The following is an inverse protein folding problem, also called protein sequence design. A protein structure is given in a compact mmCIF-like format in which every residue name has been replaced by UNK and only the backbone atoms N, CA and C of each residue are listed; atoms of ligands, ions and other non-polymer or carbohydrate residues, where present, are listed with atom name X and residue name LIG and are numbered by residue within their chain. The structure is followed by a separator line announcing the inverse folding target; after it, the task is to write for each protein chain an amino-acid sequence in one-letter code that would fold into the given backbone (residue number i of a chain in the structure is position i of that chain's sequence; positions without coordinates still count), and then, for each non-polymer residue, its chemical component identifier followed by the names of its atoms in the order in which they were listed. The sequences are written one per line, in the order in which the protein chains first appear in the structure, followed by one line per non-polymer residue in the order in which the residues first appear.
data_IF_125331559106
#
_entry.id   IF_125331559106
#
_cell.length_a   1.000
_cell.length_b   1.000
_cell.length_c   1.000
_cell.angle_alpha   90.00
_cell.angle_beta   90.00
_cell.angle_gamma   90.00
#
_symmetry.space_group_name_H-M   'P 1'
#
loop_
_entity.id
_entity.type
_entity.pdbx_description
1 polymer ?
#
# COMPACT_ATOMS: atom_id res chain seq x y z
N UNK A 1 7.87 22.81 -2.63
CA UNK A 1 8.34 22.39 -0.90
C UNK A 1 7.38 21.48 -0.04
N UNK A 2 6.33 22.35 0.43
CA UNK A 2 5.92 21.96 1.30
C UNK A 2 4.68 20.80 0.89
N UNK A 3 4.06 20.96 0.09
CA UNK A 3 3.01 20.05 -0.69
C UNK A 3 4.03 18.39 -0.93
N UNK A 4 4.86 18.60 -1.30
CA UNK A 4 5.86 17.02 -1.52
C UNK A 4 6.12 16.41 0.07
N UNK A 5 6.80 17.35 0.72
CA UNK A 5 6.97 17.04 1.99
C UNK A 5 5.58 16.21 2.76
N UNK A 6 4.36 17.29 2.83
CA UNK A 6 2.90 16.91 3.13
C UNK A 6 2.98 15.03 2.47
N UNK A 7 2.47 15.36 1.34
CA UNK A 7 2.39 13.79 0.49
C UNK A 7 3.40 12.74 0.91
N UNK A 8 4.71 13.12 1.04
CA UNK A 8 5.52 11.80 1.67
C UNK A 8 4.98 11.65 3.54
N UNK A 9 4.31 12.63 3.62
CA UNK A 9 3.61 12.13 5.57
C UNK A 9 2.13 11.56 4.94
N UNK A 10 1.75 12.17 4.52
CA UNK A 10 0.48 11.46 4.08
C UNK A 10 -0.29 10.14 3.56
N UNK A 11 0.52 10.25 2.47
CA UNK A 11 0.45 8.84 2.06
C UNK A 11 0.62 7.31 2.40
N UNK A 12 1.41 7.49 3.04
CA UNK A 12 2.49 6.36 4.14
C UNK A 12 1.42 6.11 5.25
N UNK A 13 0.96 7.09 5.87
CA UNK A 13 -0.08 7.49 6.94
C UNK A 13 -1.24 6.50 6.52
N UNK A 14 -1.93 6.86 5.42
CA UNK A 14 -3.15 6.45 4.84
C UNK A 14 -3.11 5.06 4.48
N UNK A 15 -1.89 4.82 4.02
CA UNK A 15 -1.74 3.16 3.76
C UNK A 15 -1.62 2.15 5.14
N UNK A 16 -1.11 2.70 6.07
CA UNK A 16 -0.84 2.10 7.24
C UNK A 16 -2.23 2.13 8.04
N UNK A 17 -2.73 2.87 7.75
CA UNK A 17 -4.31 3.23 8.45
C UNK A 17 -5.15 2.40 8.02
N UNK A 18 -4.96 1.95 6.73
CA UNK A 18 -5.91 0.95 5.37
C UNK A 18 -5.36 -0.29 5.78
N UNK A 19 -4.46 -0.78 5.85
CA UNK A 19 -3.29 -1.89 6.31
C UNK A 19 -3.91 -2.63 7.93
N UNK A 20 -4.03 -1.57 8.93
CA UNK A 20 -5.07 -1.71 9.50
C UNK A 20 -6.36 -2.74 9.99
N UNK A 21 -7.40 -1.77 8.87
CA UNK A 21 -8.73 -2.91 8.72
C UNK A 21 -8.23 -3.98 8.08
N UNK A 22 -8.59 -4.83 8.74
CA UNK A 22 -8.53 -6.43 8.61
C UNK A 22 -9.89 -6.59 7.12
N UNK A 23 -9.18 -7.32 6.11
CA UNK A 23 -9.80 -7.48 4.94
C UNK A 23 -11.16 -8.14 5.70
N UNK A 24 -12.30 -8.14 5.10
CA UNK A 24 -13.71 -8.60 6.17
C UNK A 24 -14.08 -10.06 5.21
N UNK A 25 -12.78 -10.14 4.28
CA UNK A 25 -13.25 -11.96 3.64
C UNK A 25 -11.47 -12.34 3.32
N UNK A 26 -11.69 -13.28 3.65
CA UNK A 26 -10.07 -14.25 3.61
C UNK A 26 -9.43 -14.34 4.76
N UNK A 27 -8.82 -15.16 5.67
CA UNK A 27 -7.68 -15.35 6.59
C UNK A 27 -6.77 -15.14 5.35
N UNK A 28 -6.57 -14.51 4.58
CA UNK A 28 -4.76 -14.33 4.29
C UNK A 28 -3.76 -13.88 5.12
N UNK A 29 -3.10 -14.50 5.26
CA UNK A 29 -2.03 -14.57 6.74
C UNK A 29 -1.66 -12.77 6.80
N UNK A 30 -1.07 -12.97 5.63
CA UNK A 30 -0.19 -10.77 5.22
C UNK A 30 -0.80 -10.22 4.58
N UNK A 31 -1.38 -9.42 4.98
CA UNK A 31 -1.03 -8.14 4.31
C UNK A 31 -0.43 -7.19 4.55
N UNK A 32 1.19 -6.95 3.85
CA UNK A 32 2.09 -6.29 4.02
C UNK A 32 2.19 -4.62 3.29
N UNK A 33 2.64 -4.25 3.94
CA UNK A 33 2.79 -2.63 3.49
C UNK A 33 4.14 -2.25 3.07
N UNK A 34 4.17 -1.88 2.02
CA UNK A 34 5.60 -1.60 1.43
C UNK A 34 6.11 -0.06 1.16
N UNK A 35 6.97 0.30 1.93
CA UNK A 35 7.11 1.99 1.61
C UNK A 35 8.62 2.29 1.71
N UNK A 36 8.71 2.18 0.49
CA UNK A 36 10.18 2.65 -0.34
C UNK A 36 9.72 4.73 0.10
N UNK A 37 10.74 5.18 0.87
CA UNK A 37 10.24 6.42 1.70
C UNK A 37 11.28 7.65 0.09
N UNK A 38 12.49 6.69 -0.03
CA UNK A 38 13.28 6.82 -0.76
C UNK A 38 13.19 7.45 -1.84
N UNK A 39 12.22 6.61 -2.73
CA UNK A 39 11.88 6.66 -4.06
C UNK A 39 10.55 6.85 -4.67
N UNK A 40 9.86 7.33 -3.54
CA UNK A 40 8.37 7.63 -3.23
C UNK A 40 7.61 6.30 -3.93
N UNK A 41 7.88 5.36 -3.60
CA UNK A 41 6.88 3.87 -4.20
C UNK A 41 6.36 3.39 -2.62
N UNK A 42 5.21 3.10 -3.02
CA UNK A 42 3.78 2.65 -1.37
C UNK A 42 2.62 1.92 -2.10
N UNK A 43 3.20 0.59 -1.58
CA UNK A 43 1.92 -0.24 -1.77
C UNK A 43 1.26 -1.17 -0.69
N UNK A 44 0.41 -1.80 -1.00
CA UNK A 44 -0.03 -2.81 0.27
C UNK A 44 -0.39 -3.98 -0.79
N UNK A 45 0.24 -5.39 -0.27
CA UNK A 45 -0.04 -6.29 -1.06
C UNK A 45 -0.04 -7.87 -0.15
N UNK A 46 -1.20 -8.53 -0.63
CA UNK A 46 -1.99 -9.60 -0.35
C UNK A 46 -0.04 -10.90 0.05
N UNK A 47 -0.01 -11.29 0.15
CA UNK A 47 1.63 -12.63 -0.02
C UNK A 47 1.55 -13.31 1.14
N UNK A 48 0.90 -14.48 1.33
CA UNK A 48 0.76 -16.24 1.74
C UNK A 48 0.22 -17.09 1.07
N UNK A 49 -0.34 -17.67 1.87
CA UNK A 49 -1.40 -18.69 1.66
C UNK A 49 -2.90 -18.32 1.91
N UNK A 50 -3.34 -18.47 1.30
CA UNK A 50 -5.44 -18.85 1.45
C UNK A 50 -5.47 -20.46 0.87
N UNK A 51 -5.81 -21.16 2.40
CA UNK A 51 -5.79 -22.87 2.39
C UNK A 51 -4.30 -23.11 0.97
N UNK A 52 -4.73 -23.15 0.09
CA UNK A 52 -3.70 -24.61 -0.62
C UNK A 52 -3.03 -23.30 -1.95
N UNK A 53 -3.62 -22.04 -2.05
CA UNK A 53 -3.30 -21.51 -2.66
C UNK A 53 -2.40 -20.57 -2.58
N UNK A 54 -1.08 -20.31 -3.17
CA UNK A 54 -0.07 -19.18 -3.23
C UNK A 54 -0.71 -17.53 -3.47
N UNK A 55 -0.88 -16.61 -3.19
CA UNK A 55 -1.29 -15.60 -3.16
C UNK A 55 -0.24 -14.40 -3.07
N UNK A 56 -0.42 -13.59 -4.30
CA UNK A 56 0.41 -12.69 -4.21
C UNK A 56 -0.02 -11.66 -5.18
N UNK A 57 -0.93 -10.33 -4.33
CA UNK A 57 -1.65 -9.71 -5.37
C UNK A 57 -1.27 -8.77 -4.67
N UNK A 58 -1.27 -7.43 -5.55
CA UNK A 58 -1.19 -5.63 -4.99
C UNK A 58 -2.70 -5.95 -4.58
N UNK A 59 -2.87 -5.03 -3.69
CA UNK A 59 -4.22 -3.90 -3.12
C UNK A 59 -4.44 -2.97 -3.53
N UNK A 60 -2.99 -2.22 -3.06
CA UNK A 60 -3.35 -0.64 -3.77
C UNK A 60 -1.69 -0.28 -3.59
N UNK A 61 -1.16 0.27 -4.96
CA UNK A 61 0.06 1.20 -5.33
C UNK A 61 -0.20 2.65 -5.54
N UNK A 62 -0.11 3.66 -4.80
CA UNK A 62 0.93 4.49 -4.62
C UNK A 62 2.17 4.99 -5.27
N UNK A 63 2.21 6.41 -6.31
CA UNK A 63 3.52 6.98 -6.22
C UNK A 63 3.75 8.73 -5.98
N UNK A 64 4.52 8.82 -5.60
CA UNK A 64 4.75 10.58 -5.51
C UNK A 64 5.68 10.60 -6.65
N UNK A 65 5.44 11.33 -7.80
CA UNK A 65 6.02 11.70 -8.83
C UNK A 65 5.97 13.13 -9.40
N UNK A 66 6.62 14.25 -9.12
CA UNK A 66 6.43 15.56 -9.36
C UNK A 66 5.24 15.87 -8.52
N UNK A 67 5.71 15.86 -7.44
CA UNK A 67 4.75 17.11 -5.94
C UNK A 67 3.03 16.23 -6.60
N UNK A 68 2.83 15.25 -7.40
CA UNK A 68 1.44 14.70 -7.66
C UNK A 68 1.17 13.40 -6.90
N UNK A 69 0.25 12.63 -6.53
CA UNK A 69 0.03 11.29 -6.04
C UNK A 69 -0.62 11.09 -7.25
N UNK A 70 -0.29 9.61 -7.60
CA UNK A 70 -0.49 8.51 -8.74
C UNK A 70 -1.05 7.50 -8.52
N UNK A 71 -2.06 7.14 -8.63
CA UNK A 71 -2.84 5.84 -8.03
C UNK A 71 -2.85 5.07 -8.85
N UNK A 72 -1.78 3.85 -9.35
CA UNK A 72 -1.11 2.98 -10.25
C UNK A 72 -2.47 1.99 -9.64
N UNK A 73 -2.51 1.03 -8.91
CA UNK A 73 -3.86 0.33 -8.79
C UNK A 73 -4.36 0.32 -7.55
N UNK A 74 -5.98 0.17 -7.52
CA UNK A 74 -7.18 0.31 -5.80
C UNK A 74 -8.20 -1.31 -6.65
N UNK A 75 -8.00 -2.03 -6.11
CA UNK A 75 -8.60 -3.04 -6.09
C UNK A 75 -10.21 -3.56 -5.07
#
# INVERSE_FOLDING_TARGET
MDKFIRYRQLVPQILLEYSEQKPSHGNIEVDETILDKERDHYQIVNVGWECQNWVNSCIIHIDIKCSKIWLLFNT
#
